data_IF_521219508491
#
_entry.id   IF_521219508491
#
_cell.length_a   1.000
_cell.length_b   1.000
_cell.length_c   1.000
_cell.angle_alpha   90.00
_cell.angle_beta   90.00
_cell.angle_gamma   90.00
#
_symmetry.space_group_name_H-M   'P 1'
#
loop_
_entity.id
_entity.type
_entity.pdbx_description
1 polymer ?
#
# COMPACT_ATOMS: atom_id res chain seq x y z
N UNK A 1 -24.38 -5.94 61.05
CA UNK A 1 -23.21 -6.09 60.80
C UNK A 1 -22.71 -6.18 59.60
N UNK A 2 -22.75 -5.01 58.34
CA UNK A 2 -22.13 -5.15 56.90
C UNK A 2 -20.71 -6.00 56.64
N UNK A 3 -20.73 -6.98 55.95
CA UNK A 3 -19.28 -7.95 55.95
C UNK A 3 -19.13 -7.16 54.47
N UNK A 4 -18.12 -6.66 54.90
CA UNK A 4 -17.58 -5.85 53.95
C UNK A 4 -16.91 -6.79 52.53
N UNK A 5 -17.05 -7.11 52.06
CA UNK A 5 -16.27 -8.55 50.82
C UNK A 5 -14.63 -7.24 50.34
N UNK A 6 -13.97 -7.24 51.01
CA UNK A 6 -13.09 -7.10 50.31
C UNK A 6 -12.39 -7.54 48.75
N UNK A 7 -12.84 -7.10 47.97
CA UNK A 7 -12.11 -7.50 46.74
C UNK A 7 -10.27 -7.44 46.69
N UNK A 8 -10.23 -9.61 46.05
CA UNK A 8 -8.63 -8.89 46.30
C UNK A 8 -8.28 -8.84 45.36
N UNK A 9 -7.26 -7.44 45.37
CA UNK A 9 -6.69 -7.01 44.00
C UNK A 9 -5.42 -8.27 43.57
N UNK A 10 -5.87 -8.32 42.24
CA UNK A 10 -5.49 -9.21 41.85
C UNK A 10 -3.88 -8.47 41.11
N UNK A 11 -2.88 -8.24 42.19
CA UNK A 11 -1.69 -8.00 41.82
C UNK A 11 -1.40 -8.41 39.97
N UNK A 12 -1.09 -7.43 39.26
CA UNK A 12 -0.65 -7.85 37.89
C UNK A 12 1.07 -8.66 38.04
N UNK A 13 0.94 -9.17 37.33
CA UNK A 13 2.33 -9.87 37.65
C UNK A 13 3.14 -9.64 36.22
N UNK A 14 4.16 -8.89 36.23
CA UNK A 14 4.90 -7.89 35.52
C UNK A 14 5.82 -8.80 35.01
N UNK A 15 6.42 -8.59 33.75
CA UNK A 15 7.64 -9.34 32.94
C UNK A 15 8.50 -8.32 32.70
N UNK A 16 9.92 -8.23 32.46
CA UNK A 16 11.00 -7.80 31.76
C UNK A 16 11.05 -8.26 30.65
N UNK A 17 11.13 -7.06 29.74
CA UNK A 17 11.24 -7.36 28.30
C UNK A 17 12.71 -7.74 27.73
N UNK A 18 12.68 -8.50 26.54
CA UNK A 18 13.90 -9.36 26.38
C UNK A 18 15.21 -8.35 26.12
N UNK A 19 16.43 -8.29 26.07
CA UNK A 19 17.30 -7.24 25.52
C UNK A 19 16.68 -7.03 23.45
N UNK A 20 17.25 -5.46 23.64
CA UNK A 20 18.39 -4.80 24.66
C UNK A 20 17.55 -3.76 25.80
N UNK A 21 16.07 -4.22 26.47
CA UNK A 21 15.21 -3.36 26.81
C UNK A 21 14.95 -4.25 28.23
N UNK A 22 15.85 -4.57 28.90
CA UNK A 22 16.50 -4.86 30.16
C UNK A 22 17.53 -4.58 30.60
N UNK A 23 18.34 -3.72 30.12
CA UNK A 23 19.75 -3.30 30.19
C UNK A 23 19.51 -2.57 31.66
N UNK A 24 19.93 -3.10 33.10
CA UNK A 24 20.48 -2.56 34.06
C UNK A 24 20.47 -1.69 34.43
N UNK A 25 21.98 -0.85 33.36
CA UNK A 25 21.69 0.78 33.50
C UNK A 25 20.76 1.40 33.23
N UNK A 26 19.61 1.26 32.86
CA UNK A 26 18.84 2.02 32.37
C UNK A 26 18.28 3.05 33.19
N UNK A 27 17.90 4.08 33.46
CA UNK A 27 17.50 4.81 34.03
C UNK A 27 15.68 5.58 34.22
N UNK A 28 15.40 4.62 33.48
CA UNK A 28 13.50 4.85 33.57
C UNK A 28 12.91 3.45 32.73
N UNK A 29 11.99 2.96 33.52
CA UNK A 29 10.92 1.78 32.93
C UNK A 29 9.73 2.36 32.30
N UNK A 30 9.42 1.80 31.28
CA UNK A 30 8.07 1.70 30.50
C UNK A 30 7.40 0.68 30.85
N UNK A 31 6.07 0.64 31.49
CA UNK A 31 5.57 -0.09 31.78
C UNK A 31 4.37 -0.70 30.90
N UNK A 32 3.89 -1.36 30.44
CA UNK A 32 3.06 -1.42 29.07
C UNK A 32 1.71 -2.02 29.16
N UNK A 33 0.79 -1.49 28.55
CA UNK A 33 -0.78 -2.07 29.49
C UNK A 33 -0.95 -3.72 29.70
N UNK A 34 -0.26 -4.70 28.58
CA UNK A 34 -0.09 -5.74 29.06
C UNK A 34 1.08 -6.46 30.33
N UNK A 35 1.48 -5.30 31.25
CA UNK A 35 2.28 -5.77 32.13
C UNK A 35 3.46 -6.30 31.29
N UNK A 36 3.88 -5.40 30.94
CA UNK A 36 5.58 -5.79 30.57
C UNK A 36 6.39 -4.56 30.74
N UNK A 37 7.97 -4.98 31.34
CA UNK A 37 8.57 -3.46 31.61
C UNK A 37 9.59 -3.30 30.61
N UNK A 38 9.71 -2.48 29.93
CA UNK A 38 11.18 -1.83 29.22
C UNK A 38 12.18 -1.00 30.18
N UNK A 39 12.84 -1.70 30.45
CA UNK A 39 14.43 -0.59 30.94
C UNK A 39 15.06 -0.15 29.71
N UNK A 40 15.01 1.44 29.87
CA UNK A 40 15.58 2.11 28.70
C UNK A 40 16.26 3.08 29.56
N UNK A 41 16.93 4.40 28.93
CA UNK A 41 17.44 5.77 28.78
C UNK A 41 16.65 6.62 28.34
N UNK A 42 16.04 7.60 29.25
CA UNK A 42 15.79 9.30 29.38
C UNK A 42 15.91 9.93 28.10
N UNK A 43 17.59 9.49 28.11
CA UNK A 43 18.49 10.50 27.14
C UNK A 43 17.79 9.87 25.33
N UNK A 44 17.74 8.85 25.32
CA UNK A 44 17.23 8.06 24.00
C UNK A 44 15.73 8.62 23.59
N UNK A 45 15.15 8.41 24.41
CA UNK A 45 13.76 8.79 24.62
C UNK A 45 13.40 10.43 24.47
N UNK A 46 14.10 11.10 24.75
CA UNK A 46 14.20 12.43 24.68
C UNK A 46 15.19 13.39 23.29
N UNK A 47 15.81 12.36 22.86
CA UNK A 47 16.62 12.40 21.66
C UNK A 47 15.63 12.21 20.49
N UNK A 48 14.79 11.41 20.65
CA UNK A 48 13.47 11.34 19.73
C UNK A 48 12.47 11.50 19.60
N UNK A 49 12.37 12.48 20.79
CA UNK A 49 10.59 13.23 20.78
C UNK A 49 10.93 14.34 22.20
N UNK A 50 10.19 15.40 21.63
CA UNK A 50 10.29 16.69 22.61
C UNK A 50 9.26 16.55 23.72
N UNK A 51 8.11 15.51 23.35
CA UNK A 51 7.21 15.03 24.72
C UNK A 51 8.07 14.92 25.83
N UNK A 52 8.93 13.47 25.23
CA UNK A 52 9.76 12.68 26.62
C UNK A 52 10.62 13.69 27.10
N UNK A 53 11.49 14.93 26.29
CA UNK A 53 12.39 15.85 26.68
C UNK A 53 11.85 16.82 27.82
N UNK A 54 10.93 17.01 27.14
CA UNK A 54 9.86 17.91 27.91
C UNK A 54 9.19 17.35 29.64
N UNK A 55 8.67 16.17 29.33
CA UNK A 55 8.55 15.32 30.28
C UNK A 55 9.80 15.05 31.42
N UNK A 56 10.96 14.94 31.11
CA UNK A 56 12.11 14.52 32.35
C UNK A 56 12.43 16.20 32.49
N UNK A 57 12.32 17.28 31.52
CA UNK A 57 13.19 18.31 32.41
C UNK A 57 12.57 19.18 33.23
N UNK A 58 10.83 18.27 33.66
CA UNK A 58 9.70 19.13 34.76
C UNK A 58 10.61 18.74 36.58
N UNK A 59 10.86 19.50 37.08
CA UNK A 59 10.84 19.71 38.31
C UNK A 59 9.72 18.23 38.95
N UNK A 60 10.03 17.77 39.13
CA UNK A 60 9.79 17.10 39.97
C UNK A 60 9.44 16.93 41.54
N UNK A 61 8.02 17.34 42.15
CA UNK A 61 8.05 18.21 42.99
C UNK A 61 8.64 17.18 44.39
N UNK A 62 9.53 18.16 44.76
CA UNK A 62 10.34 16.98 45.45
C UNK A 62 9.52 18.23 46.95
N UNK A 63 8.41 17.66 47.83
CA UNK A 63 7.67 18.32 48.17
C UNK A 63 6.34 17.40 49.15
N UNK A 64 6.28 16.11 49.13
CA UNK A 64 5.21 15.36 50.00
C UNK A 64 6.10 14.11 50.14
N UNK A 65 6.03 13.65 51.50
CA UNK A 65 6.95 12.72 52.15
C UNK A 65 6.54 11.55 51.42
N UNK A 66 7.25 10.39 50.64
CA UNK A 66 7.24 9.51 50.13
C UNK A 66 6.29 8.44 50.96
N UNK A 67 4.93 8.36 50.62
CA UNK A 67 4.50 7.27 50.82
C UNK A 67 4.44 6.49 49.52
N UNK A 68 4.89 4.89 50.15
CA UNK A 68 4.88 4.50 48.85
C UNK A 68 4.36 3.93 47.94
N UNK A 69 3.13 5.00 47.51
CA UNK A 69 1.95 4.13 46.61
C UNK A 69 1.68 4.96 45.80
N UNK A 70 2.33 6.59 45.43
CA UNK A 70 1.89 7.42 44.61
C UNK A 70 3.05 7.24 43.01
N UNK A 71 4.61 6.64 42.91
CA UNK A 71 5.37 6.55 41.95
C UNK A 71 5.56 4.93 42.21
N UNK A 72 5.52 4.12 41.20
CA UNK A 72 5.79 2.62 41.31
C UNK A 72 7.03 3.04 40.70
N UNK A 73 7.96 2.55 42.02
CA UNK A 73 9.96 2.41 41.54
C UNK A 73 10.01 0.81 41.44
N UNK A 74 11.11 0.32 40.53
CA UNK A 74 11.35 -0.84 40.56
C UNK A 74 13.11 -0.77 40.21
N UNK A 75 13.29 -1.71 41.27
CA UNK A 75 15.01 -1.41 41.84
C UNK A 75 15.51 -0.08 42.10
N UNK A 76 14.70 1.06 42.72
CA UNK A 76 15.11 2.42 42.95
C UNK A 76 15.09 3.13 41.29
N UNK A 77 14.41 2.48 40.16
CA UNK A 77 14.23 3.09 38.68
C UNK A 77 12.66 3.40 38.67
N UNK A 78 12.09 5.06 38.27
CA UNK A 78 10.91 4.92 37.97
C UNK A 78 10.56 4.41 36.90
N UNK A 79 8.95 3.65 37.30
CA UNK A 79 8.28 2.90 36.10
C UNK A 79 7.59 4.05 35.78
N UNK A 80 6.93 4.36 34.18
CA UNK A 80 5.92 5.17 33.44
C UNK A 80 4.90 4.04 33.04
N UNK A 81 3.76 4.34 33.52
CA UNK A 81 2.77 3.40 32.64
C UNK A 81 2.51 3.62 31.64
N UNK A 82 2.81 3.34 30.40
CA UNK A 82 2.14 3.12 29.07
C UNK A 82 0.77 2.49 28.47
N UNK A 83 0.01 3.46 27.95
CA UNK A 83 -0.94 2.82 27.51
C UNK A 83 -1.16 1.72 25.84
N UNK A 84 0.05 1.52 25.99
CA UNK A 84 0.35 1.03 24.46
C UNK A 84 0.68 -0.45 24.75
N UNK A 85 0.65 -1.88 23.97
CA UNK A 85 0.62 -3.17 24.27
C UNK A 85 2.65 -3.04 23.76
N UNK A 86 3.06 -3.71 24.49
CA UNK A 86 3.81 -4.73 24.24
C UNK A 86 4.71 -4.59 23.06
N UNK A 87 3.85 -4.54 21.90
CA UNK A 87 4.60 -5.11 20.73
C UNK A 87 5.23 -3.46 19.71
N UNK A 88 4.15 -2.61 20.69
CA UNK A 88 3.98 -1.42 20.17
C UNK A 88 5.09 -0.24 20.75
N UNK A 89 5.33 -0.59 21.82
CA UNK A 89 6.65 -0.19 23.11
C UNK A 89 7.69 -0.66 22.03
N UNK A 90 7.94 -2.08 21.88
CA UNK A 90 9.22 -2.45 21.39
C UNK A 90 10.13 -2.24 20.21
N UNK A 91 8.18 -1.75 19.09
CA UNK A 91 9.00 -1.53 17.98
C UNK A 91 9.71 0.38 17.89
N UNK A 92 8.52 1.00 18.62
CA UNK A 92 9.02 2.52 19.08
C UNK A 92 10.55 2.59 19.44
N UNK A 93 10.47 1.40 20.88
CA UNK A 93 12.19 1.54 21.27
C UNK A 93 13.18 0.85 20.07
N UNK A 94 12.70 -0.33 19.36
CA UNK A 94 13.59 -0.63 18.37
C UNK A 94 13.85 0.67 17.22
N UNK A 95 12.92 1.43 17.00
CA UNK A 95 13.30 2.83 16.36
C UNK A 95 14.40 3.64 16.88
N UNK A 96 13.96 3.94 17.81
CA UNK A 96 15.02 4.89 19.00
C UNK A 96 16.27 4.75 18.94
N UNK A 97 16.34 3.64 18.97
CA UNK A 97 17.72 2.71 19.65
C UNK A 97 18.69 2.63 18.17
N UNK A 98 20.19 2.75 17.82
CA UNK A 98 21.35 2.91 16.66
C UNK A 98 21.55 1.31 16.58
N UNK A 99 20.32 0.26 16.29
CA UNK A 99 20.76 -0.95 16.20
C UNK A 99 20.23 -1.56 14.75
N UNK A 100 18.52 -1.11 15.33
CA UNK A 100 17.66 -2.49 13.88
C UNK A 100 16.44 -1.36 13.99
N UNK A 101 16.29 -1.05 12.83
CA UNK A 101 14.88 -0.58 12.59
C UNK A 101 13.80 -1.73 12.80
N UNK A 102 12.60 -1.36 13.59
CA UNK A 102 11.40 -2.06 13.79
C UNK A 102 10.97 -2.94 12.37
N UNK A 103 10.71 -4.57 12.16
CA UNK A 103 9.79 -5.13 11.39
C UNK A 103 8.58 -5.10 10.93
N UNK A 104 7.70 -4.57 10.30
CA UNK A 104 6.31 -4.13 10.63
C UNK A 104 5.93 -5.17 9.40
N UNK A 105 4.92 -5.64 10.24
CA UNK A 105 4.29 -7.09 9.62
C UNK A 105 2.99 -6.68 8.71
N UNK A 106 2.28 -5.84 9.25
CA UNK A 106 0.98 -5.84 8.98
C UNK A 106 0.57 -3.88 8.87
N UNK A 107 -0.49 -3.81 8.45
CA UNK A 107 -0.97 -2.75 8.61
C UNK A 107 -1.47 -2.38 9.78
N UNK A 108 -1.74 -2.58 10.54
CA UNK A 108 -2.71 -2.80 11.87
C UNK A 108 -0.96 -2.24 12.84
N UNK A 109 0.17 -2.96 12.59
CA UNK A 109 1.42 -2.67 13.39
C UNK A 109 1.81 -1.31 13.43
N UNK A 110 1.40 -0.64 11.46
CA UNK A 110 2.08 0.73 10.85
C UNK A 110 1.22 1.66 11.56
N UNK A 111 -0.44 1.36 11.65
CA UNK A 111 -1.56 2.34 12.85
C UNK A 111 -1.32 2.60 14.18
N UNK A 112 -0.94 1.38 14.74
CA UNK A 112 -0.78 1.41 16.36
C UNK A 112 0.75 2.09 16.89
N UNK A 113 1.74 2.03 15.55
CA UNK A 113 2.80 2.62 15.97
C UNK A 113 2.90 4.21 15.57
N UNK A 114 2.28 4.39 14.42
CA UNK A 114 1.82 5.38 13.74
C UNK A 114 0.99 6.83 14.86
N UNK A 115 0.14 6.32 15.95
CA UNK A 115 -0.74 6.94 16.75
C UNK A 115 0.45 7.32 17.99
N UNK A 116 0.78 6.27 18.51
CA UNK A 116 2.41 6.41 19.61
C UNK A 116 3.16 7.46 18.71
N UNK A 117 3.40 7.66 17.90
CA UNK A 117 4.52 8.52 16.90
C UNK A 117 4.05 9.83 17.03
N UNK A 118 2.41 10.03 16.68
CA UNK A 118 1.75 11.10 16.53
C UNK A 118 1.90 11.98 18.27
N UNK A 119 1.26 10.84 19.22
CA UNK A 119 0.89 10.77 20.77
C UNK A 119 2.24 11.65 21.50
N UNK A 120 3.34 11.10 21.04
CA UNK A 120 4.74 11.39 21.49
C UNK A 120 5.36 12.33 20.54
N UNK A 121 5.35 12.82 19.24
CA UNK A 121 5.75 13.63 18.28
C UNK A 121 6.94 13.37 17.62
N UNK A 122 7.21 12.31 17.65
CA UNK A 122 8.40 11.42 17.04
C UNK A 122 8.22 12.11 15.35
N UNK A 123 8.52 12.78 14.94
CA UNK A 123 8.71 13.06 13.64
C UNK A 123 9.23 12.46 12.31
N UNK A 124 10.34 11.94 12.73
CA UNK A 124 11.10 11.10 12.13
C UNK A 124 10.76 9.71 12.12
N UNK A 125 9.86 8.89 13.52
CA UNK A 125 9.36 7.90 13.05
C UNK A 125 8.05 8.05 12.12
N UNK A 126 7.43 9.24 11.97
CA UNK A 126 6.11 9.16 11.47
C UNK A 126 6.59 9.49 9.73
N UNK A 127 8.00 9.76 9.66
CA UNK A 127 8.33 9.56 8.07
C UNK A 127 8.86 8.72 7.79
N UNK A 128 9.47 7.61 8.54
CA UNK A 128 10.32 6.50 8.25
C UNK A 128 8.97 5.29 7.82
N UNK A 129 7.36 5.56 8.93
CA UNK A 129 6.63 5.02 8.74
C UNK A 129 5.80 5.46 7.46
N UNK A 130 6.11 6.41 7.12
CA UNK A 130 5.50 6.81 5.77
C UNK A 130 6.21 6.61 4.46
N UNK A 131 7.35 5.95 4.85
CA UNK A 131 8.41 5.47 3.59
C UNK A 131 7.90 3.80 3.68
N UNK A 132 7.47 3.09 4.97
CA UNK A 132 7.27 1.88 4.79
C UNK A 132 6.11 1.59 4.09
N UNK A 133 4.80 2.40 4.58
CA UNK A 133 3.62 2.21 3.61
C UNK A 133 3.82 2.21 2.15
N UNK A 134 4.69 2.41 1.78
CA UNK A 134 4.56 2.32 0.06
C UNK A 134 5.37 0.76 -0.25
N UNK A 135 5.30 0.17 0.54
CA UNK A 135 5.85 -1.39 0.31
C UNK A 135 4.64 -2.02 -0.25
N UNK A 136 4.31 -2.65 -1.11
CA UNK A 136 4.05 -3.64 -1.88
C UNK A 136 2.86 -4.21 -1.05
N UNK A 137 3.70 -4.42 0.28
CA UNK A 137 2.72 -5.85 1.02
C UNK A 137 2.00 -5.01 1.70
N UNK A 138 1.23 -3.92 1.78
CA UNK A 138 1.15 -2.96 2.69
C UNK A 138 -0.61 -2.70 1.90
N UNK A 139 -0.20 -2.86 0.63
CA UNK A 139 -1.19 -1.94 -0.33
C UNK A 139 -1.95 -3.36 -1.13
N UNK A 140 -1.17 -4.27 -1.71
CA UNK A 140 -1.25 -5.39 -2.57
C UNK A 140 -2.94 -5.88 -2.58
N UNK A 141 -3.17 -6.16 -1.33
CA UNK A 141 -4.68 -6.71 -1.27
C UNK A 141 -5.68 -6.40 -1.45
N UNK A 142 -5.47 -4.93 0.01
CA UNK A 142 -6.37 -4.22 0.05
C UNK A 142 -6.28 -2.62 0.16
N UNK A 143 -6.05 -1.91 -1.60
CA UNK A 143 -5.97 -0.99 -1.48
C UNK A 143 -6.85 -0.01 -1.49
N UNK A 144 -8.07 -0.51 -1.44
CA UNK A 144 -8.80 0.89 -0.55
C UNK A 144 -8.87 1.27 0.68
N UNK A 145 -8.56 0.48 1.39
CA UNK A 145 -8.11 0.65 2.90
C UNK A 145 -7.07 1.27 3.09
N UNK A 146 -5.82 0.65 2.37
CA UNK A 146 -4.69 1.58 2.56
C UNK A 146 -4.99 2.78 2.35
N UNK A 147 -5.36 3.27 0.98
CA UNK A 147 -5.43 4.54 0.68
C UNK A 147 -6.66 5.40 1.75
N UNK A 148 -7.57 5.03 2.11
CA UNK A 148 -8.27 5.44 2.86
C UNK A 148 -7.78 5.57 4.46
N UNK A 149 -6.84 5.24 4.74
CA UNK A 149 -5.55 5.06 6.01
C UNK A 149 -4.45 6.04 5.95
N UNK A 150 -4.25 6.20 4.36
CA UNK A 150 -2.99 7.32 3.52
C UNK A 150 -4.08 8.44 3.96
N UNK A 151 -5.04 8.66 3.18
CA UNK A 151 -6.00 10.01 3.50
C UNK A 151 -5.96 10.15 5.13
N UNK A 152 -6.26 9.73 6.39
CA UNK A 152 -6.73 9.70 7.26
C UNK A 152 -5.51 10.08 8.40
N UNK A 153 -4.47 9.62 7.59
CA UNK A 153 -2.86 10.07 8.26
C UNK A 153 -1.98 10.80 7.76
N UNK A 154 -2.91 11.66 6.47
CA UNK A 154 -2.38 12.46 5.35
C UNK A 154 -0.88 11.94 5.32
N UNK A 155 -0.62 10.54 4.75
CA UNK A 155 0.38 10.02 4.41
C UNK A 155 -0.18 10.26 2.47
N UNK A 156 0.83 10.71 1.68
CA UNK A 156 0.88 11.21 0.56
C UNK A 156 0.94 10.14 -0.46
N UNK A 157 2.28 9.72 -0.16
CA UNK A 157 2.97 8.40 -0.30
C UNK A 157 2.34 7.50 -0.87
N UNK A 158 1.34 7.21 0.38
CA UNK A 158 0.71 5.96 0.62
C UNK A 158 -0.14 6.55 0.05
N UNK A 159 -1.26 7.38 -0.34
CA UNK A 159 -2.29 7.72 -1.20
C UNK A 159 -1.99 7.08 -2.23
N UNK A 160 -0.64 7.86 -3.16
CA UNK A 160 -0.68 7.55 -4.35
C UNK A 160 -0.15 6.18 -4.76
N UNK A 161 0.60 5.67 -3.63
CA UNK A 161 0.79 3.90 -4.17
C UNK A 161 -0.39 3.03 -3.90
N UNK A 162 -1.16 3.77 -2.92
CA UNK A 162 -2.57 2.79 -2.87
C UNK A 162 -3.15 2.72 -3.93
N UNK A 163 -3.52 3.94 -4.89
CA UNK A 163 -4.25 4.58 -5.99
C UNK A 163 -4.15 3.66 -7.15
N UNK A 164 -3.06 4.08 -7.22
CA UNK A 164 -1.96 3.42 -8.03
C UNK A 164 -1.96 1.95 -8.51
N UNK A 165 -2.11 0.97 -7.13
CA UNK A 165 -1.99 -0.28 -6.97
C UNK A 165 -3.85 -0.86 -6.91
N UNK A 166 -4.93 0.56 -7.01
CA UNK A 166 -6.24 0.07 -6.71
C UNK A 166 -6.58 -0.23 -8.79
N UNK A 167 -5.93 0.22 -9.50
CA UNK A 167 -5.78 -0.24 -10.90
C UNK A 167 -5.52 -1.60 -11.50
N UNK A 168 -5.29 -2.23 -10.20
CA UNK A 168 -5.22 -3.76 -10.70
C UNK A 168 -6.67 -4.93 -10.03
N UNK A 169 -7.35 -3.87 -9.73
CA UNK A 169 -8.99 -4.23 -9.10
C UNK A 169 -9.88 -3.28 -9.73
N UNK A 170 -11.32 -4.79 -10.37
CA UNK A 170 -12.10 -4.28 -11.14
C UNK A 170 -13.09 -3.07 -9.94
N UNK A 171 -13.21 -1.94 -10.63
CA UNK A 171 -14.10 -0.83 -9.81
C UNK A 171 -14.89 -1.09 -8.58
N UNK A 172 -15.48 -2.50 -9.45
CA UNK A 172 -16.36 -2.68 -8.55
C UNK A 172 -15.71 -3.50 -6.76
N UNK A 173 -14.65 -3.59 -6.76
CA UNK A 173 -13.99 -3.85 -6.06
C UNK A 173 -13.50 -2.93 -5.04
N UNK A 174 -13.73 -1.79 -5.59
CA UNK A 174 -13.42 -0.57 -4.95
C UNK A 174 -14.62 -0.04 -4.04
N UNK A 175 -15.66 -0.52 -3.99
CA UNK A 175 -16.81 -0.58 -3.24
C UNK A 175 -16.89 -1.44 -2.16
N UNK A 176 -15.91 -2.16 -2.38
CA UNK A 176 -15.92 -2.89 -0.96
C UNK A 176 -15.70 -2.37 0.56
N UNK A 177 -16.65 -2.32 1.39
CA UNK A 177 -16.65 -1.76 2.52
C UNK A 177 -15.63 -1.88 3.36
N UNK A 178 -14.50 -0.97 3.93
CA UNK A 178 -13.75 -1.24 4.63
C UNK A 178 -14.13 -0.35 6.02
N UNK A 179 -13.67 -0.62 7.44
CA UNK A 179 -14.17 0.08 8.28
C UNK A 179 -13.64 1.74 8.14
N UNK A 180 -12.25 1.70 7.80
CA UNK A 180 -11.06 3.00 7.60
C UNK A 180 -12.07 3.51 6.52
N UNK A 181 -13.40 3.30 6.07
CA UNK A 181 -13.84 4.32 5.05
C UNK A 181 -14.95 5.47 5.99
N UNK A 182 -15.02 5.05 7.04
CA UNK A 182 -15.90 5.83 7.95
C UNK A 182 -15.31 6.83 8.54
N UNK A 183 -13.39 6.79 8.66
CA UNK A 183 -13.16 7.81 8.64
C UNK A 183 -13.03 9.44 7.81
N UNK A 184 -13.10 8.64 6.29
CA UNK A 184 -12.93 9.60 5.35
C UNK A 184 -14.06 10.50 4.86
N UNK A 185 -13.70 11.58 4.38
CA UNK A 185 -14.86 12.24 3.63
C UNK A 185 -15.50 11.54 2.38
N UNK A 186 -16.61 11.44 2.17
CA UNK A 186 -17.25 10.90 0.60
C UNK A 186 -16.27 11.39 -0.46
N UNK A 187 -16.30 12.86 0.02
CA UNK A 187 -15.24 13.05 -1.28
C UNK A 187 -13.98 12.61 -1.82
N UNK A 188 -13.28 12.35 -0.49
CA UNK A 188 -11.78 11.15 -1.05
C UNK A 188 -11.98 9.72 -1.41
N UNK A 189 -13.19 9.00 -1.27
CA UNK A 189 -13.48 7.74 -2.25
C UNK A 189 -14.17 8.45 -3.39
N UNK A 190 -14.68 9.41 -4.14
CA UNK A 190 -15.28 10.02 -4.86
C UNK A 190 -13.92 10.49 -5.99
N UNK A 191 -13.02 10.72 -5.32
CA UNK A 191 -11.87 11.15 -6.11
C UNK A 191 -10.55 10.08 -6.47
N UNK A 192 -10.64 9.11 -5.41
CA UNK A 192 -10.15 7.19 -5.88
C UNK A 192 -10.88 6.75 -7.62
N UNK A 193 -12.44 6.66 -7.09
CA UNK A 193 -13.25 6.34 -8.71
C UNK A 193 -12.91 7.34 -9.59
N UNK A 194 -13.07 8.43 -9.49
CA UNK A 194 -12.62 9.15 -10.55
C UNK A 194 -11.13 9.04 -11.43
N UNK A 195 -10.37 8.73 -10.39
CA UNK A 195 -8.91 8.73 -11.01
C UNK A 195 -8.58 7.71 -11.62
N UNK A 196 -9.57 6.17 -10.99
CA UNK A 196 -9.61 4.83 -11.55
C UNK A 196 -10.48 4.88 -12.97
N UNK A 197 -11.29 5.32 -12.96
CA UNK A 197 -12.35 5.89 -13.82
C UNK A 197 -11.50 6.57 -14.98
N UNK A 198 -10.87 7.52 -14.63
CA UNK A 198 -9.50 8.28 -15.77
C UNK A 198 -8.52 6.78 -16.16
N UNK A 199 -8.05 6.67 -15.57
CA UNK A 199 -7.35 5.26 -15.86
C UNK A 199 -7.89 4.50 -17.07
N UNK A 200 -9.26 4.07 -16.36
CA UNK A 200 -9.88 3.12 -17.49
C UNK A 200 -9.80 3.74 -18.85
N UNK A 201 -10.27 5.11 -18.57
CA UNK A 201 -10.75 5.54 -20.26
C UNK A 201 -9.09 5.61 -21.08
N UNK A 202 -8.09 6.25 -20.22
CA UNK A 202 -6.89 6.28 -21.17
C UNK A 202 -6.45 4.75 -21.31
N UNK A 203 -6.57 3.69 -20.62
CA UNK A 203 -5.62 2.58 -20.64
C UNK A 203 -6.93 1.88 -21.78
N UNK A 204 -8.36 1.72 -21.61
CA UNK A 204 -9.25 1.04 -22.74
C UNK A 204 -9.21 1.44 -24.42
N UNK A 205 -8.76 3.09 -24.39
CA UNK A 205 -8.63 3.44 -25.53
C UNK A 205 -7.40 3.20 -26.08
N UNK A 206 -6.23 2.62 -25.62
CA UNK A 206 -4.78 2.18 -26.37
C UNK A 206 -5.49 0.88 -26.91
N UNK A 207 -6.43 -0.01 -26.73
CA UNK A 207 -7.14 -1.21 -27.44
C UNK A 207 -8.40 -0.32 -28.11
N UNK A 208 -9.40 0.74 -28.34
CA UNK A 208 -10.25 1.05 -28.80
C UNK A 208 -9.68 1.16 -30.39
N UNK A 209 -11.06 1.03 -31.26
CA UNK A 209 -10.81 1.92 -32.43
C UNK A 209 -9.98 1.23 -33.68
N UNK A 210 -9.76 1.63 -34.55
CA UNK A 210 -9.09 1.49 -35.83
C UNK A 210 -8.17 1.75 -35.71
N UNK A 211 -7.08 2.15 -34.76
CA UNK A 211 -5.69 3.18 -35.23
C UNK A 211 -5.08 2.46 -34.15
N UNK A 212 -3.91 2.24 -34.21
CA UNK A 212 -3.02 1.67 -33.13
C UNK A 212 -1.46 2.25 -32.83
N UNK A 213 -1.43 3.30 -32.73
CA UNK A 213 -0.04 4.68 -33.02
C UNK A 213 0.64 3.77 -31.74
N UNK A 214 0.59 3.41 -30.73
CA UNK A 214 1.97 2.90 -30.15
C UNK A 214 2.23 1.40 -30.48
N UNK A 215 1.81 1.21 -31.61
CA UNK A 215 2.64 0.35 -32.87
C UNK A 215 3.81 0.38 -33.38
N UNK A 216 5.14 0.17 -33.26
CA UNK A 216 5.87 0.93 -33.70
C UNK A 216 6.70 -0.50 -34.93
N UNK A 217 6.02 -1.66 -34.48
CA UNK A 217 6.44 -2.25 -35.87
C UNK A 217 5.86 -2.88 -36.61
N UNK A 218 5.82 -3.50 -38.13
CA UNK A 218 4.78 -4.05 -38.85
C UNK A 218 5.53 -5.80 -39.09
N UNK A 219 6.57 -5.71 -38.27
CA UNK A 219 7.05 -7.10 -38.60
C UNK A 219 5.75 -8.86 -38.67
N UNK A 220 4.92 -8.09 -37.57
CA UNK A 220 4.03 -9.48 -37.48
C UNK A 220 3.45 -9.95 -38.70
N UNK A 221 2.76 -10.95 -38.01
CA UNK A 221 2.10 -11.81 -39.42
C UNK A 221 0.55 -11.49 -39.26
N UNK A 222 0.18 -11.12 -38.40
CA UNK A 222 -1.24 -10.54 -38.18
C UNK A 222 -1.44 -9.30 -39.03
N UNK A 223 -0.53 -8.50 -39.61
CA UNK A 223 -0.36 -7.77 -40.29
C UNK A 223 0.04 -7.74 -41.95
N UNK A 224 0.75 -8.67 -42.18
CA UNK A 224 1.01 -8.68 -43.49
C UNK A 224 0.76 -10.45 -44.39
N UNK A 225 -0.34 -10.91 -43.44
CA UNK A 225 -0.67 -12.54 -44.12
C UNK A 225 -1.56 -12.04 -44.79
N UNK A 226 -1.68 -12.36 -46.14
CA UNK A 226 -2.79 -12.34 -47.25
C UNK A 226 -3.65 -13.39 -47.20
N UNK A 227 -3.64 -14.35 -46.54
CA UNK A 227 -4.16 -15.87 -46.28
C UNK A 227 -5.34 -16.06 -45.52
N UNK A 228 -5.41 -14.57 -44.97
CA UNK A 228 -6.32 -14.96 -43.55
C UNK A 228 -7.60 -13.72 -43.59
N UNK A 229 -8.48 -13.47 -42.89
CA UNK A 229 -9.38 -12.56 -42.74
C UNK A 229 -9.07 -10.97 -42.40
N UNK A 230 -8.90 -9.73 -43.33
CA UNK A 230 -8.60 -8.80 -42.73
C UNK A 230 -9.63 -8.02 -41.41
N UNK A 231 -9.25 -7.72 -40.26
CA UNK A 231 -10.45 -6.87 -39.55
C UNK A 231 -10.92 -5.69 -40.30
N UNK A 232 -11.05 -4.83 -39.37
CA UNK A 232 -11.85 -2.77 -39.62
C UNK A 232 -10.40 -2.36 -38.89
N UNK A 233 -9.24 -2.68 -37.92
CA UNK A 233 -8.41 -1.88 -37.81
C UNK A 233 -6.80 -1.66 -38.58
N UNK A 234 -5.86 -0.77 -38.35
CA UNK A 234 -5.05 -0.98 -39.19
C UNK A 234 -3.92 -0.52 -38.25
N UNK A 235 -2.71 -0.26 -38.53
CA UNK A 235 -1.46 0.25 -37.84
C UNK A 235 -0.62 0.85 -38.75
N UNK A 236 -0.55 2.37 -38.64
CA UNK A 236 0.00 3.18 -39.23
C UNK A 236 1.31 2.89 -38.75
N UNK A 237 2.40 3.40 -40.28
CA UNK A 237 4.08 3.07 -40.02
C UNK A 237 5.18 4.78 -40.43
N UNK A 238 5.88 4.81 -39.27
CA UNK A 238 6.23 5.87 -39.32
C UNK A 238 6.32 6.76 -40.48
N UNK A 239 5.52 7.91 -40.30
CA UNK A 239 5.58 9.03 -41.21
C UNK A 239 5.20 9.19 -42.59
N UNK A 240 4.94 7.72 -43.23
CA UNK A 240 4.35 7.06 -44.35
C UNK A 240 2.47 6.85 -44.65
N UNK A 241 2.16 7.27 -45.74
CA UNK A 241 0.64 7.03 -46.19
C UNK A 241 0.20 5.76 -46.04
N UNK A 242 0.88 4.98 -45.56
CA UNK A 242 0.97 3.04 -45.97
C UNK A 242 0.64 2.67 -44.37
N UNK A 243 -0.67 2.63 -44.46
CA UNK A 243 -1.49 1.75 -43.43
C UNK A 243 -1.63 0.14 -42.92
N UNK A 244 -1.33 -0.71 -42.66
CA UNK A 244 -1.00 -1.96 -42.61
C UNK A 244 -3.08 -2.30 -41.77
N UNK A 245 -3.71 -3.28 -42.49
CA UNK A 245 -4.83 -3.59 -42.02
C UNK A 245 -4.33 -4.62 -41.13
N UNK A 246 -5.03 -4.86 -39.93
CA UNK A 246 -4.47 -6.39 -38.74
C UNK A 246 -5.59 -7.27 -39.12
N UNK A 247 -5.51 -8.88 -38.95
CA UNK A 247 -6.37 -9.53 -39.08
C UNK A 247 -7.33 -9.49 -38.03
N UNK A 248 -8.31 -10.32 -38.18
CA UNK A 248 -9.62 -10.07 -37.29
C UNK A 248 -9.34 -10.68 -36.17
N UNK A 249 -8.43 -12.12 -36.33
CA UNK A 249 -8.10 -12.55 -35.00
C UNK A 249 -7.58 -11.60 -33.82
N UNK A 250 -6.45 -10.95 -34.41
CA UNK A 250 -5.85 -10.29 -33.34
C UNK A 250 -6.98 -8.97 -33.21
N UNK A 251 -7.69 -8.49 -34.29
CA UNK A 251 -8.78 -7.30 -33.30
C UNK A 251 -9.95 -7.73 -32.11
N UNK A 252 -9.89 -9.61 -32.45
CA UNK A 252 -10.92 -10.01 -31.60
C UNK A 252 -10.15 -9.73 -29.90
N UNK A 253 -8.42 -10.06 -30.66
CA UNK A 253 -7.64 -9.97 -28.72
C UNK A 253 -7.68 -8.63 -28.32
N UNK A 254 -7.95 -7.33 -29.36
CA UNK A 254 -7.71 -5.77 -29.05
C UNK A 254 -9.21 -5.49 -28.27
N UNK A 255 -10.25 -6.30 -29.01
CA UNK A 255 -11.34 -5.69 -28.27
C UNK A 255 -11.64 -6.58 -27.25
N UNK A 256 -11.11 -8.06 -26.63
CA UNK A 256 -11.04 -8.23 -24.99
C UNK A 256 -9.86 -7.59 -24.43
N UNK A 257 -9.27 -7.17 -24.86
CA UNK A 257 -8.13 -6.45 -24.03
C UNK A 257 -8.63 -4.68 -24.09
N UNK A 258 -9.51 -4.17 -24.67
CA UNK A 258 -10.51 -3.19 -24.14
C UNK A 258 -11.49 -3.18 -23.28
N UNK A 259 -12.14 -4.53 -23.42
CA UNK A 259 -13.23 -4.57 -22.33
C UNK A 259 -12.65 -4.96 -20.79
N UNK A 260 -11.53 -5.68 -21.09
CA UNK A 260 -10.58 -6.05 -19.68
C UNK A 260 -10.11 -4.71 -19.06
N UNK A 261 -9.64 -3.99 -19.87
CA UNK A 261 -9.02 -2.52 -19.64
C UNK A 261 -10.19 -2.17 -19.31
N UNK A 262 -11.50 -1.67 -19.53
CA UNK A 262 -12.21 -0.77 -18.37
C UNK A 262 -12.47 -1.04 -17.45
N UNK A 263 -12.48 -2.35 -16.97
CA UNK A 263 -12.70 -2.69 -15.72
C UNK A 263 -11.71 -2.70 -14.56
N UNK A 264 -10.27 -3.05 -15.30
CA UNK A 264 -8.94 -3.16 -14.32
C UNK A 264 -8.19 -2.45 -15.15
N UNK A 265 -7.96 -1.18 -15.34
CA UNK A 265 -6.60 -0.67 -16.11
C UNK A 265 -5.59 -0.57 -15.74
N UNK A 266 -5.31 -1.86 -15.96
CA UNK A 266 -3.53 -2.18 -16.13
C UNK A 266 -2.70 -3.48 -16.99
N UNK A 267 -1.47 -3.55 -17.23
CA UNK A 267 -1.06 -4.72 -17.48
C UNK A 267 -1.58 -6.03 -17.15
N UNK A 268 -1.55 -6.85 -16.02
CA UNK A 268 -2.28 -7.99 -16.02
C UNK A 268 -3.43 -7.71 -16.54
N UNK A 269 -3.95 -7.01 -16.46
CA UNK A 269 -5.95 -7.41 -17.46
C UNK A 269 -5.38 -7.94 -18.38
N UNK A 270 -4.30 -7.86 -19.36
CA UNK A 270 -4.05 -8.22 -21.13
C UNK A 270 -3.44 -9.53 -20.80
N UNK A 271 -3.24 -10.15 -19.34
CA UNK A 271 -2.31 -10.82 -19.34
C UNK A 271 -3.33 -12.11 -18.89
N UNK A 272 -4.34 -12.04 -18.43
CA UNK A 272 -5.87 -13.08 -18.46
C UNK A 272 -5.72 -13.60 -19.56
N UNK A 273 -5.40 -15.29 -19.49
CA UNK A 273 -5.45 -16.58 -20.34
C UNK A 273 -6.57 -16.56 -21.32
N UNK A 274 -7.58 -15.99 -20.70
CA UNK A 274 -9.22 -15.87 -21.59
C UNK A 274 -9.02 -14.78 -22.54
N UNK A 275 -8.60 -13.60 -22.38
CA UNK A 275 -8.64 -12.84 -22.95
C UNK A 275 -8.04 -12.68 -24.59
N UNK A 276 -6.66 -14.01 -24.23
CA UNK A 276 -6.46 -14.52 -25.77
C UNK A 276 -6.35 -15.82 -26.05
N UNK A 277 -7.15 -16.51 -25.50
CA UNK A 277 -7.53 -18.07 -26.00
C UNK A 277 -8.48 -17.88 -27.34
N UNK A 278 -9.31 -17.66 -27.01
CA UNK A 278 -10.43 -17.60 -28.58
C UNK A 278 -9.56 -16.66 -29.63
N UNK A 279 -9.11 -15.64 -29.83
CA UNK A 279 -8.42 -15.19 -30.57
C UNK A 279 -7.11 -16.01 -31.32
N UNK A 280 -6.03 -16.14 -29.99
CA UNK A 280 -5.71 -17.37 -30.31
C UNK A 280 -5.78 -18.75 -31.38
N UNK A 281 -6.86 -19.46 -30.68
CA UNK A 281 -7.38 -20.64 -31.50
C UNK A 281 -8.17 -20.25 -32.90
N UNK A 282 -8.09 -19.32 -32.83
CA UNK A 282 -9.21 -18.53 -34.63
C UNK A 282 -7.71 -18.29 -35.28
N UNK A 283 -6.51 -17.84 -35.09
CA UNK A 283 -5.55 -17.57 -35.67
C UNK A 283 -5.17 -19.01 -36.16
N UNK A 284 -4.73 -20.09 -35.11
CA UNK A 284 -4.18 -21.20 -35.67
C UNK A 284 -5.27 -22.16 -36.42
N UNK A 285 -6.64 -21.94 -36.07
CA UNK A 285 -7.35 -22.89 -37.55
C UNK A 285 -7.36 -22.31 -38.68
N UNK A 286 -7.61 -21.18 -38.74
CA UNK A 286 -8.09 -20.47 -40.10
C UNK A 286 -6.40 -20.13 -40.48
N UNK A 287 -5.70 -20.15 -40.67
CA UNK A 287 -4.49 -19.70 -40.92
C UNK A 287 -3.29 -20.51 -40.87
N UNK A 288 -2.20 -20.57 -41.46
CA UNK A 288 -1.22 -21.54 -41.78
C UNK A 288 0.32 -20.76 -41.20
N UNK A 289 0.03 -19.53 -42.08
CA UNK A 289 1.24 -18.16 -41.25
C UNK A 289 0.82 -17.70 -40.31
N UNK A 290 -0.21 -17.20 -40.05
CA UNK A 290 -0.46 -16.71 -38.71
C UNK A 290 -0.34 -17.86 -37.63
N UNK A 291 -0.95 -18.55 -37.11
CA UNK A 291 -1.66 -19.77 -36.53
C UNK A 291 0.37 -20.39 -35.64
N UNK A 292 1.16 -20.82 -36.39
CA UNK A 292 2.18 -20.91 -35.80
C UNK A 292 3.21 -19.83 -34.91
N UNK A 293 3.25 -18.88 -35.39
CA UNK A 293 3.47 -17.56 -34.73
C UNK A 293 2.83 -16.67 -33.45
N UNK A 294 1.62 -16.82 -34.03
CA UNK A 294 0.34 -16.03 -33.45
C UNK A 294 0.56 -15.78 -31.76
N UNK A 295 1.05 -17.05 -31.05
CA UNK A 295 1.60 -16.84 -29.53
C UNK A 295 2.63 -16.15 -28.98
N UNK A 296 3.82 -16.12 -30.33
CA UNK A 296 5.17 -15.33 -30.16
C UNK A 296 4.36 -14.09 -30.45
N UNK A 297 4.20 -13.90 -30.91
CA UNK A 297 3.43 -12.55 -31.81
C UNK A 297 2.59 -11.34 -30.92
N UNK A 298 2.26 -12.80 -30.17
CA UNK A 298 0.61 -11.57 -29.06
C UNK A 298 1.46 -11.47 -27.63
N UNK A 299 2.05 -12.21 -27.43
CA UNK A 299 3.33 -11.96 -26.13
C UNK A 299 3.96 -10.53 -26.39
N UNK A 300 4.81 -10.87 -27.64
CA UNK A 300 5.02 -9.22 -27.97
C UNK A 300 4.41 -8.13 -27.63
N UNK A 301 3.27 -8.40 -28.11
CA UNK A 301 2.21 -7.28 -28.43
C UNK A 301 1.80 -6.69 -26.80
N UNK A 302 1.73 -8.03 -25.80
CA UNK A 302 1.03 -7.92 -24.49
C UNK A 302 1.86 -7.34 -24.14
N UNK A 303 3.58 -7.48 -24.34
CA UNK A 303 4.47 -6.56 -23.29
C UNK A 303 4.79 -4.86 -24.11
N UNK A 304 4.32 -4.34 -25.39
CA UNK A 304 4.48 -3.36 -25.82
C UNK A 304 3.45 -2.54 -24.80
N UNK A 305 2.12 -3.06 -25.83
CA UNK A 305 0.71 -2.70 -25.21
C UNK A 305 0.75 -2.03 -23.56
N UNK A 306 1.30 -3.52 -22.76
CA UNK A 306 1.59 -3.10 -21.16
C UNK A 306 2.15 -1.95 -20.87
N UNK A 307 3.47 -1.95 -21.64
CA UNK A 307 4.03 -1.22 -21.51
C UNK A 307 3.30 0.60 -21.33
N UNK A 308 3.02 0.40 -22.30
CA UNK A 308 1.80 1.50 -23.35
C UNK A 308 1.25 2.49 -21.99
N UNK A 309 0.07 1.07 -21.31
CA UNK A 309 -0.83 0.94 -20.36
C UNK A 309 -0.22 1.75 -19.23
N UNK A 310 1.39 1.22 -18.31
CA UNK A 310 1.72 1.56 -17.17
C UNK A 310 2.13 3.12 -17.21
N UNK A 311 2.46 3.86 -18.65
CA UNK A 311 2.87 5.16 -19.09
C UNK A 311 1.83 5.66 -18.98
N UNK A 312 0.84 5.56 -19.53
CA UNK A 312 -0.36 6.42 -19.87
C UNK A 312 -1.18 6.80 -18.43
N UNK A 313 -1.05 5.45 -17.82
CA UNK A 313 -1.66 5.50 -16.57
C UNK A 313 -1.60 6.15 -15.17
N UNK A 314 0.43 6.32 -15.37
CA UNK A 314 1.16 6.78 -14.47
C UNK A 314 1.01 8.03 -14.68
N UNK A 315 0.42 9.03 -15.85
CA UNK A 315 0.74 10.67 -16.34
C UNK A 315 -1.04 10.85 -15.36
N UNK A 316 -1.73 9.97 -15.24
CA UNK A 316 -3.29 10.37 -14.13
C UNK A 316 -2.75 10.79 -12.98
N UNK A 317 -3.02 12.10 -13.01
CA UNK A 317 -2.76 12.33 -11.52
C UNK A 317 -4.05 12.66 -10.42
N UNK A 318 -4.08 12.21 -9.06
CA UNK A 318 -4.95 11.57 -8.30
C UNK A 318 -5.28 13.32 -8.10
N UNK A 319 -6.65 13.78 -7.75
CA UNK A 319 -6.54 15.08 -7.08
C UNK A 319 -6.19 15.03 -5.94
N UNK A 320 -5.59 16.77 -5.87
CA UNK A 320 -5.23 17.13 -4.35
C UNK A 320 -6.74 17.37 -3.59
N UNK A 321 -6.76 17.01 -2.19
CA UNK A 321 -7.63 17.77 -1.38
C UNK A 321 -8.08 16.93 -0.21
N UNK A 322 -6.54 16.51 0.61
CA UNK A 322 -6.30 16.00 1.55
C UNK A 322 -6.74 17.12 2.78
#
# INVERSE_FOLDING_TARGET
MPSTTTAMEIVPIYSDAPAPFNKRTGDIILGSSDNVDFRTFKAILALASPVFDTMFGLPQSKGEAVDETSGESKDGVPVVPFAERSPVITNMLAFCYPTRNPTLKSLEEVLDLWEVARKYDMEALIEWLGLQLVEKRFHEKEPVRAYALGCRYHADSLIKAAAQWSLQFPITDLYKNFDELEDISAGTLVRLLKFHNRCSDVASSLAAGREFPWMTSTRYNFLNCSGCQRGDGWVPVDRSTEAFGARNWWMEFMKNAQEALKARPCKASIMIEEISMEPLKKAQKSCSKCGPLAHMELKDVIDVLGGEIEKVTSQILLEAGF
#
